data_IF_004757404865
#
_entry.id   IF_004757404865
#
_cell.length_a   1.000
_cell.length_b   1.000
_cell.length_c   1.000
_cell.angle_alpha   90.00
_cell.angle_beta   90.00
_cell.angle_gamma   90.00
#
_symmetry.space_group_name_H-M   'P 1'
#
loop_
_entity.id
_entity.type
_entity.pdbx_description
1 polymer ?
#
# COMPACT_ATOMS: atom_id res chain seq x y z
N UNK A 1 19.52 -7.94 51.25
CA UNK A 1 18.14 -8.66 50.20
C UNK A 1 17.99 -7.22 49.31
N UNK A 2 18.78 -7.11 47.95
CA UNK A 2 18.96 -6.19 47.00
C UNK A 2 16.94 -6.33 46.26
N UNK A 3 16.25 -5.10 46.20
CA UNK A 3 14.93 -5.82 45.53
C UNK A 3 15.44 -5.68 43.93
N UNK A 4 15.20 -6.89 43.84
CA UNK A 4 15.34 -6.87 41.78
C UNK A 4 14.25 -5.99 41.32
N UNK A 5 14.50 -4.85 40.63
CA UNK A 5 13.38 -4.15 39.84
C UNK A 5 13.12 -4.53 38.61
N UNK A 6 11.52 -4.65 38.33
CA UNK A 6 10.96 -5.22 37.58
C UNK A 6 11.41 -4.41 36.23
N UNK A 7 12.39 -4.82 35.10
CA UNK A 7 12.61 -4.09 34.37
C UNK A 7 11.39 -4.58 32.59
N UNK A 8 10.35 -4.81 33.53
CA UNK A 8 9.24 -4.47 32.28
C UNK A 8 8.13 -3.82 32.06
N UNK A 9 9.20 -2.70 31.77
CA UNK A 9 8.37 -1.30 31.20
C UNK A 9 7.81 -2.06 29.70
N UNK A 10 7.13 -2.54 29.28
CA UNK A 10 6.14 -2.89 28.12
C UNK A 10 5.58 -1.70 27.78
N UNK A 11 6.66 -1.13 27.08
CA UNK A 11 5.65 -0.11 26.33
C UNK A 11 4.53 -0.29 25.89
N UNK A 12 3.51 0.09 26.81
CA UNK A 12 2.17 0.01 25.87
C UNK A 12 1.75 0.96 24.55
N UNK A 13 1.76 0.81 23.76
CA UNK A 13 1.70 1.60 22.41
C UNK A 13 -0.02 1.98 22.28
N UNK A 14 -0.86 2.47 22.96
CA UNK A 14 -1.97 2.35 22.50
C UNK A 14 -2.33 2.50 21.10
N UNK A 15 -3.02 1.94 20.87
CA UNK A 15 -3.33 2.38 19.32
C UNK A 15 -4.81 3.80 19.72
N UNK A 16 -4.13 4.69 18.63
CA UNK A 16 -5.12 6.27 18.49
C UNK A 16 -5.48 6.36 17.77
N UNK A 17 -6.91 7.19 17.83
CA UNK A 17 -7.58 7.58 17.10
C UNK A 17 -6.69 8.48 16.00
N UNK A 18 -6.68 8.35 14.53
CA UNK A 18 -6.02 9.52 13.65
C UNK A 18 -7.03 9.60 12.59
N UNK A 19 -7.42 10.85 12.36
CA UNK A 19 -7.67 11.74 11.12
C UNK A 19 -6.97 11.60 10.06
N UNK A 20 -7.58 11.57 8.79
CA UNK A 20 -8.05 11.62 7.76
C UNK A 20 -6.31 11.99 7.42
N UNK A 21 -6.86 13.32 7.63
CA UNK A 21 -5.51 14.78 7.28
C UNK A 21 -4.43 14.22 8.11
N UNK A 22 -4.38 13.69 9.07
CA UNK A 22 -3.00 13.10 9.93
C UNK A 22 -2.45 12.04 9.53
N UNK A 23 -3.12 10.86 8.65
CA UNK A 23 -2.90 9.96 7.67
C UNK A 23 -2.49 10.59 6.77
N UNK A 24 -2.85 11.64 5.82
CA UNK A 24 -2.17 11.75 4.50
C UNK A 24 -1.03 12.83 5.05
N UNK A 25 -1.04 13.37 5.63
CA UNK A 25 0.62 14.00 6.32
C UNK A 25 1.25 13.50 6.78
N UNK A 26 1.30 12.53 7.97
CA UNK A 26 1.93 11.28 7.88
C UNK A 26 2.78 10.60 6.69
N UNK A 27 1.53 10.18 5.78
CA UNK A 27 2.02 9.60 4.75
C UNK A 27 3.10 10.58 3.47
N UNK A 28 2.80 11.97 3.27
CA UNK A 28 3.52 12.68 2.68
C UNK A 28 5.43 12.65 3.66
N UNK A 29 5.47 12.74 4.88
CA UNK A 29 6.51 13.04 6.23
C UNK A 29 7.22 11.57 5.13
N UNK A 30 6.27 10.32 5.00
CA UNK A 30 7.23 9.26 4.99
C UNK A 30 7.77 8.93 3.46
N UNK A 31 6.91 9.42 2.60
CA UNK A 31 7.62 9.77 1.06
C UNK A 31 8.73 10.70 0.96
N UNK A 32 8.79 11.56 1.72
CA UNK A 32 10.02 12.58 2.04
C UNK A 32 11.10 11.49 2.56
N UNK A 33 10.96 10.99 3.42
CA UNK A 33 12.09 9.99 4.23
C UNK A 33 12.77 9.09 2.71
N UNK A 34 11.59 8.23 2.50
CA UNK A 34 11.97 7.25 1.23
C UNK A 34 12.90 7.80 0.32
N UNK A 35 12.44 9.72 -0.11
CA UNK A 35 12.92 9.84 -1.26
C UNK A 35 14.47 10.31 -0.68
N UNK A 36 14.63 10.99 0.36
CA UNK A 36 15.99 11.23 0.66
C UNK A 36 17.04 9.72 0.70
N UNK A 37 16.34 9.13 1.12
CA UNK A 37 17.26 7.67 1.16
C UNK A 37 17.66 6.96 -0.13
N UNK A 38 17.06 7.11 -0.57
CA UNK A 38 16.56 6.28 -2.12
C UNK A 38 16.72 6.95 -3.55
N UNK A 39 16.77 8.21 -3.21
CA UNK A 39 16.70 9.50 -4.65
C UNK A 39 16.04 9.16 -5.77
N UNK A 40 17.04 8.42 -6.40
CA UNK A 40 16.87 8.18 -8.06
C UNK A 40 16.56 6.54 -8.14
N UNK A 41 16.57 6.03 -7.54
CA UNK A 41 15.84 4.70 -7.81
C UNK A 41 14.18 4.67 -7.39
N UNK A 42 13.56 5.87 -6.92
CA UNK A 42 12.23 5.53 -6.32
C UNK A 42 11.36 6.13 -7.69
N UNK A 43 10.41 5.56 -8.17
CA UNK A 43 9.68 5.75 -9.31
C UNK A 43 8.10 6.14 -8.97
N UNK A 44 7.40 5.68 -8.22
CA UNK A 44 6.49 6.16 -7.40
C UNK A 44 6.30 5.87 -5.69
N UNK A 45 5.47 7.21 -4.99
CA UNK A 45 5.13 6.35 -3.91
C UNK A 45 3.84 6.92 -3.59
N UNK A 46 2.73 6.25 -2.85
CA UNK A 46 1.19 6.65 -3.11
C UNK A 46 0.59 5.74 -1.72
N UNK A 47 -0.02 6.36 -0.93
CA UNK A 47 -1.34 5.82 -0.13
C UNK A 47 -2.23 5.42 -0.85
N UNK A 48 -2.67 4.31 -0.45
CA UNK A 48 -3.77 2.94 -1.04
C UNK A 48 -4.92 2.99 -0.28
N UNK A 49 -5.76 1.88 -0.35
CA UNK A 49 -6.97 1.07 0.35
C UNK A 49 -7.92 2.15 1.12
N UNK A 50 -8.14 2.19 2.15
CA UNK A 50 -9.08 3.12 2.95
C UNK A 50 -8.65 4.13 2.99
N UNK A 51 -7.85 4.81 3.40
CA UNK A 51 -6.94 6.50 3.01
C UNK A 51 -7.32 6.89 2.00
N UNK A 52 -6.96 6.40 0.99
CA UNK A 52 -6.91 6.20 -0.51
C UNK A 52 -8.29 6.57 -1.19
N UNK A 53 -9.65 6.31 0.08
CA UNK A 53 -10.93 6.15 -0.36
C UNK A 53 -11.49 7.21 -0.15
N UNK A 54 -10.73 7.89 1.35
CA UNK A 54 -11.53 8.52 2.04
C UNK A 54 -12.70 7.75 3.04
N UNK A 55 -12.25 6.34 2.88
CA UNK A 55 -13.15 5.68 4.25
C UNK A 55 -12.88 5.31 5.24
N UNK A 56 -11.29 5.81 5.43
CA UNK A 56 -10.41 5.64 6.68
C UNK A 56 -11.22 5.63 8.02
N UNK A 57 -11.29 4.97 8.77
CA UNK A 57 -12.35 5.25 10.07
C UNK A 57 -11.30 5.67 11.51
N UNK A 58 -11.36 5.69 12.34
CA UNK A 58 -10.31 6.26 13.36
C UNK A 58 -9.01 5.51 14.21
N UNK A 59 -9.48 4.01 13.66
CA UNK A 59 -8.48 3.41 13.86
C UNK A 59 -8.18 2.31 12.58
N UNK A 60 -8.25 2.86 11.58
CA UNK A 60 -7.71 2.57 10.27
C UNK A 60 -6.37 2.69 10.37
N UNK A 61 -5.47 1.62 9.52
CA UNK A 61 -3.85 2.24 9.28
C UNK A 61 -3.86 2.80 8.26
N UNK A 62 -2.34 3.45 8.07
CA UNK A 62 -1.62 3.84 6.74
C UNK A 62 -1.07 2.68 6.07
N UNK A 63 -1.18 2.94 4.65
CA UNK A 63 -0.76 1.95 3.51
C UNK A 63 -0.27 2.41 2.91
N UNK A 64 1.04 2.09 2.37
CA UNK A 64 1.59 3.00 1.59
C UNK A 64 2.56 2.29 0.57
N UNK A 65 2.70 1.99 -0.43
CA UNK A 65 3.67 1.44 -1.73
C UNK A 65 4.65 2.52 -2.54
N UNK A 66 6.05 2.07 -2.38
CA UNK A 66 7.18 2.25 -3.12
C UNK A 66 6.95 1.60 -4.54
N UNK A 67 7.00 2.00 -5.46
CA UNK A 67 7.66 1.40 -6.82
C UNK A 67 9.04 1.87 -6.93
N UNK A 68 9.86 1.52 -7.03
CA UNK A 68 11.46 1.36 -7.25
C UNK A 68 11.74 0.62 -8.70
N UNK A 69 13.02 0.94 -9.15
CA UNK A 69 13.90 0.58 -10.21
C UNK A 69 14.07 -0.99 -9.79
N UNK A 70 14.09 -2.04 -10.77
CA UNK A 70 14.71 -3.13 -10.31
C UNK A 70 16.24 -2.81 -9.51
N UNK A 71 16.34 -4.26 -9.08
CA UNK A 71 17.55 -4.30 -8.09
C UNK A 71 17.92 -3.68 -6.81
N UNK A 72 16.83 -2.67 -6.66
CA UNK A 72 16.58 -2.26 -5.58
C UNK A 72 16.03 -3.55 -4.46
N UNK A 73 16.43 -4.03 -3.74
CA UNK A 73 16.18 -5.12 -2.81
C UNK A 73 15.40 -3.94 -1.25
N UNK A 74 14.35 -3.78 -1.33
CA UNK A 74 13.54 -3.51 -0.18
C UNK A 74 12.84 -3.91 0.81
N UNK A 75 13.15 -4.30 2.01
CA UNK A 75 11.68 -5.25 3.33
C UNK A 75 10.51 -4.61 3.68
N UNK A 76 9.76 -4.73 2.67
CA UNK A 76 8.40 -4.33 3.67
C UNK A 76 8.64 -3.76 5.01
N UNK A 77 8.06 -2.98 5.45
CA UNK A 77 8.03 -2.66 6.90
C UNK A 77 6.04 -2.41 7.08
N UNK A 78 6.10 -2.88 8.39
CA UNK A 78 4.80 -2.88 9.27
C UNK A 78 5.47 -2.47 10.81
N UNK A 79 4.70 -1.35 11.13
CA UNK A 79 5.38 -1.07 12.77
C UNK A 79 4.15 0.25 12.95
N UNK A 80 3.93 0.12 14.62
CA UNK A 80 3.52 1.08 15.05
C UNK A 80 4.34 2.41 15.32
N UNK A 81 4.04 3.33 14.78
CA UNK A 81 4.08 4.80 15.03
C UNK A 81 2.84 5.39 16.17
N UNK A 82 3.54 6.04 16.99
CA UNK A 82 2.65 6.66 18.13
C UNK A 82 1.09 6.51 17.65
N UNK A 83 0.89 5.32 18.42
CA UNK A 83 -0.63 4.65 18.09
C UNK A 83 -0.90 4.52 16.67
N UNK A 84 -0.34 4.61 15.57
CA UNK A 84 -0.91 4.23 14.47
C UNK A 84 -0.25 3.06 13.59
N UNK A 85 -1.00 2.05 13.43
CA UNK A 85 -0.36 1.18 12.45
C UNK A 85 0.11 1.71 10.89
N UNK A 86 1.33 1.29 10.23
CA UNK A 86 1.93 1.74 9.36
C UNK A 86 2.49 0.59 8.73
N UNK A 87 2.16 0.63 7.66
CA UNK A 87 2.03 -0.41 6.32
C UNK A 87 3.33 0.14 4.96
N UNK A 88 4.27 -0.20 5.11
CA UNK A 88 5.13 0.43 3.52
C UNK A 88 5.65 -0.83 2.94
N UNK A 89 4.84 -0.84 1.75
CA UNK A 89 5.25 -2.21 0.92
C UNK A 89 6.23 -1.84 -0.45
N UNK A 90 7.40 -1.74 -0.40
CA UNK A 90 8.21 -2.08 -1.23
C UNK A 90 8.51 -2.98 -2.38
N UNK A 91 8.10 -2.29 -3.69
CA UNK A 91 7.96 -3.42 -5.01
C UNK A 91 9.20 -2.44 -6.01
N UNK A 92 9.62 -3.80 -6.89
CA UNK A 92 10.38 -3.80 -7.66
C UNK A 92 9.40 -3.45 -9.08
N UNK A 93 9.67 -2.64 -9.95
CA UNK A 93 8.77 -2.41 -10.75
C UNK A 93 8.25 -3.30 -11.96
N UNK A 94 8.80 -4.45 -12.36
CA UNK A 94 8.95 -5.68 -13.02
C UNK A 94 7.95 -6.70 -12.43
N UNK A 95 7.86 -6.89 -10.67
CA UNK A 95 6.91 -7.25 -9.86
C UNK A 95 6.12 -6.59 -10.14
N UNK A 96 5.74 -5.33 -9.58
CA UNK A 96 4.28 -4.23 -9.58
C UNK A 96 3.82 -4.42 -10.93
N UNK A 97 4.57 -4.70 -12.16
CA UNK A 97 3.80 -4.69 -13.00
C UNK A 97 2.88 -5.48 -13.79
N UNK A 98 3.96 -6.67 -12.67
CA UNK A 98 3.35 -8.08 -13.82
C UNK A 98 2.14 -8.40 -12.66
N UNK A 99 1.65 -8.40 -11.52
CA UNK A 99 0.80 -8.83 -10.63
C UNK A 99 -0.13 -7.74 -10.72
N UNK A 100 0.13 -6.48 -11.21
CA UNK A 100 -1.08 -5.57 -11.52
C UNK A 100 -1.80 -5.64 -13.08
N UNK A 101 -0.91 -6.71 -13.57
CA UNK A 101 -2.05 -7.77 -14.67
C UNK A 101 -2.56 -8.87 -14.26
N UNK A 102 -2.41 -9.31 -13.33
CA UNK A 102 -2.47 -10.76 -13.01
C UNK A 102 -3.64 -10.70 -12.45
N UNK A 103 -5.06 -11.07 -13.24
CA UNK A 103 -6.24 -11.54 -12.96
C UNK A 103 -6.42 -13.00 -12.31
N UNK A 104 -6.21 -13.01 -10.92
CA UNK A 104 -6.19 -14.09 -10.31
C UNK A 104 -7.56 -13.92 -9.33
N UNK A 105 -7.75 -15.34 -8.77
CA UNK A 105 -8.87 -15.59 -7.52
C UNK A 105 -8.89 -14.35 -6.75
N UNK A 106 -7.97 -13.82 -5.63
CA UNK A 106 -7.69 -12.69 -5.21
C UNK A 106 -7.56 -11.12 -5.73
N UNK A 107 -7.92 -11.00 -7.66
CA UNK A 107 -8.14 -9.40 -7.77
C UNK A 107 -9.18 -8.72 -7.53
N UNK A 108 -9.93 -8.97 -7.05
CA UNK A 108 -11.04 -8.12 -6.54
C UNK A 108 -10.64 -7.75 -5.31
N UNK A 109 -9.96 -7.69 -4.99
CA UNK A 109 -9.06 -7.73 -3.23
C UNK A 109 -7.70 -7.20 -3.91
N UNK A 110 -7.02 -7.14 -3.87
CA UNK A 110 -6.04 -6.42 -4.70
C UNK A 110 -5.86 -6.04 -5.92
N UNK A 111 -7.13 -5.84 -6.77
CA UNK A 111 -7.33 -4.56 -7.91
C UNK A 111 -7.19 -3.18 -7.04
N UNK A 112 -7.43 -3.33 -5.80
CA UNK A 112 -7.84 -1.89 -5.11
C UNK A 112 -6.54 -0.77 -5.03
N UNK A 113 -5.07 -1.30 -4.86
CA UNK A 113 -4.23 -0.95 -4.99
C UNK A 113 -3.53 -0.27 -5.98
N UNK A 114 -4.14 -0.78 -6.89
CA UNK A 114 -3.75 -0.26 -8.29
C UNK A 114 -4.88 0.72 -9.05
N UNK A 115 -5.74 0.97 -8.41
CA UNK A 115 -6.97 1.67 -9.19
C UNK A 115 -7.20 2.94 -7.98
N UNK A 116 -6.94 3.05 -6.78
CA UNK A 116 -7.34 3.65 -5.64
C UNK A 116 -6.42 4.14 -5.00
N UNK A 117 -5.93 5.30 -5.10
CA UNK A 117 -4.65 6.02 -4.57
C UNK A 117 -4.23 7.49 -4.11
N UNK A 118 -3.93 7.66 -3.52
CA UNK A 118 -3.19 9.33 -3.35
C UNK A 118 -1.94 9.30 -3.51
N UNK A 119 -1.78 9.77 -5.08
CA UNK A 119 0.10 9.78 -4.95
C UNK A 119 0.69 11.13 -4.59
N UNK A 120 1.62 10.66 -3.66
CA UNK A 120 2.62 11.82 -2.80
C UNK A 120 3.83 11.72 -4.16
N UNK A 121 4.33 10.75 -4.62
CA UNK A 121 5.52 11.16 -5.68
C UNK A 121 5.36 10.03 -6.99
N UNK A 122 5.92 10.81 -7.92
CA UNK A 122 5.94 10.23 -9.20
C UNK A 122 7.25 10.79 -10.07
N UNK A 123 7.69 10.01 -10.94
CA UNK A 123 9.06 10.39 -11.36
C UNK A 123 8.56 10.34 -12.97
N UNK A 124 8.79 11.03 -13.91
CA UNK A 124 8.55 10.61 -15.22
C UNK A 124 7.00 11.00 -15.54
N UNK A 125 6.06 10.62 -14.89
CA UNK A 125 4.70 10.55 -14.97
C UNK A 125 4.49 8.56 -15.15
N UNK A 126 5.40 8.15 -14.27
CA UNK A 126 5.31 6.26 -14.72
C UNK A 126 4.07 5.79 -14.24
N UNK A 127 3.00 6.65 -13.47
CA UNK A 127 1.57 5.80 -13.24
C UNK A 127 0.80 6.22 -14.35
N UNK A 128 1.22 7.07 -14.85
CA UNK A 128 0.23 7.17 -16.09
C UNK A 128 0.78 6.64 -17.70
N UNK A 129 1.91 6.05 -17.78
CA UNK A 129 2.36 5.23 -18.50
C UNK A 129 2.05 3.89 -18.58
N UNK A 130 2.17 3.31 -17.80
CA UNK A 130 1.23 1.95 -17.47
C UNK A 130 -0.22 1.92 -17.56
N UNK A 131 -0.72 2.65 -17.04
CA UNK A 131 -1.94 2.97 -17.57
C UNK A 131 -3.00 2.83 -18.64
N UNK A 132 -1.98 2.55 -19.77
CA UNK A 132 -2.43 2.73 -21.09
C UNK A 132 -3.06 0.90 -20.90
N UNK A 133 -4.30 0.95 -21.39
CA UNK A 133 -5.01 -0.48 -21.36
C UNK A 133 -3.99 -1.25 -22.66
N UNK A 134 -3.42 -2.68 -22.05
CA UNK A 134 -3.09 -3.33 -23.15
C UNK A 134 -4.56 -3.56 -24.06
N UNK A 135 -4.28 -3.62 -25.34
CA UNK A 135 -5.63 -3.73 -26.29
C UNK A 135 -6.46 -5.34 -25.84
N UNK A 136 -5.72 -5.85 -25.24
CA UNK A 136 -6.35 -7.33 -24.68
C UNK A 136 -7.25 -7.48 -23.33
N UNK A 137 -7.28 -6.25 -22.79
CA UNK A 137 -7.87 -6.01 -21.51
C UNK A 137 -9.39 -6.20 -21.80
N UNK A 138 -9.74 -5.18 -22.65
CA UNK A 138 -11.32 -4.65 -23.15
C UNK A 138 -11.77 -5.81 -23.69
N UNK A 139 -11.75 -7.45 -23.48
CA UNK A 139 -12.55 -8.15 -24.28
C UNK A 139 -12.50 -9.14 -23.24
N UNK A 140 -12.73 -9.90 -22.00
CA UNK A 140 -13.43 -10.91 -21.57
C UNK A 140 -13.24 -10.62 -20.10
N UNK A 141 -14.86 -10.05 -19.80
CA UNK A 141 -16.04 -9.81 -18.72
C UNK A 141 -17.01 -10.53 -19.46
N UNK A 142 -16.82 -11.83 -19.95
CA UNK A 142 -18.49 -12.23 -20.20
C UNK A 142 -19.19 -12.93 -18.96
N UNK A 143 -19.96 -12.47 -18.87
CA UNK A 143 -21.09 -12.45 -17.11
C UNK A 143 -21.78 -14.36 -17.31
N UNK A 144 -20.52 -14.56 -17.88
CA UNK A 144 -21.39 -16.32 -18.24
C UNK A 144 -20.90 -17.26 -16.94
N UNK A 145 -20.44 -16.98 -16.17
CA UNK A 145 -19.77 -17.72 -15.13
C UNK A 145 -20.29 -18.10 -13.55
N UNK A 146 -21.32 -17.14 -13.54
CA UNK A 146 -22.17 -16.83 -12.41
C UNK A 146 -23.71 -17.53 -12.09
N UNK A 147 -24.30 -18.75 -12.85
CA UNK A 147 -25.05 -20.05 -12.69
C UNK A 147 -24.41 -21.12 -11.84
N UNK A 148 -24.80 -21.13 -10.65
CA UNK A 148 -24.05 -21.89 -9.95
C UNK A 148 -24.61 -23.31 -10.62
N UNK A 149 -24.44 -24.70 -10.06
CA UNK A 149 -24.83 -25.84 -10.06
C UNK A 149 -26.33 -25.83 -10.42
N UNK A 150 -27.05 -26.66 -11.01
CA UNK A 150 -28.42 -26.92 -10.57
C UNK A 150 -28.54 -27.79 -9.54
N UNK A 151 -29.63 -27.04 -8.46
CA UNK A 151 -29.50 -28.28 -7.49
C UNK A 151 -30.61 -29.29 -7.74
N UNK A 152 -30.43 -30.51 -7.18
CA UNK A 152 -30.69 -31.74 -7.31
C UNK A 152 -32.55 -31.78 -7.45
#
# INVERSE_FOLDING_TARGET
>A
MRKIEDRSSTRKFPLRKVSHEERVELGRKIASQILDTRKDAVLAICIYASTAKNLDRPYSDLEIFCVATDGLEVKNKRYVYDGLLVEIDYFQESNFLKEAKRVGWDWPLGADQYRNRIVLFERDKWLKNWRRPSPRTTGQISLRNCDGPPKP
#
